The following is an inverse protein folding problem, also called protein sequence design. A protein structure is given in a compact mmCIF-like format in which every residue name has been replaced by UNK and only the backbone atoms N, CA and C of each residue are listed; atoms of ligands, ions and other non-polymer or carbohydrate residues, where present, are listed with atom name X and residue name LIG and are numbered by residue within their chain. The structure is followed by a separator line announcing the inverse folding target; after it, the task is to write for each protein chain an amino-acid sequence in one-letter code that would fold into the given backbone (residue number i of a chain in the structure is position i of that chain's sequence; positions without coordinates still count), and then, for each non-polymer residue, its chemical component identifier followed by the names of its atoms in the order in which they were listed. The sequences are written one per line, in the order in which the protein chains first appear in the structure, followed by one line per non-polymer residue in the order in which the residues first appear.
data_IF_270928374437
#
_entry.id   IF_270928374437
#
_cell.length_a   1.000
_cell.length_b   1.000
_cell.length_c   1.000
_cell.angle_alpha   90.00
_cell.angle_beta   90.00
_cell.angle_gamma   90.00
#
_symmetry.space_group_name_H-M   'P 1'
#
loop_
_entity.id
_entity.type
_entity.pdbx_description
1 polymer ?
#
# COMPACT_ATOMS: atom_id res chain seq x y z
N UNK A 1 35.42 -41.79 -89.28
CA UNK A 1 35.54 -40.53 -89.06
C UNK A 1 36.33 -39.68 -87.71
N UNK A 2 37.40 -39.39 -88.40
CA UNK A 2 37.67 -37.94 -88.09
C UNK A 2 38.06 -37.58 -86.87
N UNK A 3 39.67 -37.11 -86.97
CA UNK A 3 40.35 -36.24 -87.12
C UNK A 3 40.21 -35.38 -86.07
N UNK A 4 41.61 -34.90 -85.70
CA UNK A 4 43.24 -34.88 -85.66
C UNK A 4 44.15 -34.56 -84.37
N UNK A 5 44.34 -35.06 -83.60
CA UNK A 5 45.92 -34.59 -83.92
C UNK A 5 46.58 -33.10 -83.42
N UNK A 6 47.82 -32.94 -83.03
CA UNK A 6 48.98 -33.87 -82.18
C UNK A 6 49.58 -32.87 -81.59
N UNK A 7 50.70 -33.69 -80.43
CA UNK A 7 52.86 -33.11 -80.33
C UNK A 7 53.08 -32.54 -80.88
N UNK A 8 54.53 -31.82 -80.55
CA UNK A 8 55.08 -32.34 -79.65
C UNK A 8 56.22 -31.42 -80.02
N UNK A 9 57.39 -31.37 -79.19
CA UNK A 9 59.21 -31.21 -78.94
C UNK A 9 59.52 -30.02 -80.15
N UNK A 10 60.38 -29.56 -78.74
CA UNK A 10 61.52 -29.45 -78.30
C UNK A 10 62.48 -28.80 -79.52
N UNK A 11 63.49 -28.25 -78.61
CA UNK A 11 64.98 -27.88 -79.19
C UNK A 11 65.21 -26.87 -80.22
N UNK A 12 65.88 -25.46 -79.71
CA UNK A 12 67.64 -25.68 -79.64
C UNK A 12 67.64 -23.91 -79.41
N UNK A 13 68.81 -23.82 -79.07
CA UNK A 13 69.80 -22.54 -78.71
C UNK A 13 69.74 -21.63 -79.91
N UNK A 14 70.39 -20.18 -79.87
CA UNK A 14 71.20 -19.88 -79.69
C UNK A 14 70.89 -17.90 -79.72
N UNK A 15 71.58 -17.42 -78.13
CA UNK A 15 72.25 -16.03 -78.66
C UNK A 15 71.31 -14.60 -78.88
N UNK A 16 71.68 -13.58 -78.12
CA UNK A 16 72.63 -12.26 -78.12
C UNK A 16 72.19 -11.51 -77.12
N UNK A 17 73.25 -10.75 -76.35
CA UNK A 17 73.28 -9.96 -75.04
C UNK A 17 72.44 -8.59 -76.10
N UNK A 18 71.98 -7.98 -75.09
CA UNK A 18 72.86 -6.59 -74.91
C UNK A 18 72.56 -5.59 -73.29
N UNK A 19 73.79 -5.77 -73.00
CA UNK A 19 73.77 -4.34 -72.63
C UNK A 19 73.31 -4.13 -71.09
N UNK A 20 73.99 -3.79 -70.13
CA UNK A 20 74.18 -2.70 -69.42
C UNK A 20 72.95 -2.28 -68.61
N UNK A 21 72.84 -2.45 -67.01
CA UNK A 21 72.34 -1.35 -66.19
C UNK A 21 73.03 -0.51 -65.75
N UNK A 22 71.99 0.33 -65.43
CA UNK A 22 72.47 1.36 -65.12
C UNK A 22 71.26 1.71 -63.87
N UNK A 23 71.69 1.91 -62.48
CA UNK A 23 70.78 2.06 -61.52
C UNK A 23 70.14 3.34 -61.08
N UNK A 24 68.67 3.84 -61.46
CA UNK A 24 68.30 4.54 -61.26
C UNK A 24 67.29 4.57 -60.61
N UNK A 25 68.01 4.68 -59.01
CA UNK A 25 67.33 4.71 -58.00
C UNK A 25 66.27 6.16 -57.74
N UNK A 26 65.20 6.02 -58.64
CA UNK A 26 64.44 7.40 -58.31
C UNK A 26 62.96 6.46 -58.28
N UNK A 27 62.26 6.41 -57.39
CA UNK A 27 60.70 5.41 -56.86
C UNK A 27 60.10 5.51 -55.90
N UNK A 28 61.11 5.55 -54.64
CA UNK A 28 60.54 5.30 -53.36
C UNK A 28 60.22 6.16 -52.85
N UNK A 29 60.79 7.42 -52.97
CA UNK A 29 60.44 8.64 -52.37
C UNK A 29 58.88 9.37 -52.56
N UNK A 30 58.52 8.99 -53.98
CA UNK A 30 57.44 9.52 -54.10
C UNK A 30 56.13 9.25 -53.72
N UNK A 31 56.26 7.17 -53.66
CA UNK A 31 55.11 6.53 -53.34
C UNK A 31 55.22 6.53 -51.41
N UNK A 32 55.98 6.83 -50.60
CA UNK A 32 56.11 6.89 -50.01
C UNK A 32 55.31 7.68 -48.95
N UNK A 33 55.91 9.40 -49.39
CA UNK A 33 55.06 10.68 -49.24
C UNK A 33 53.24 10.82 -49.47
N UNK A 34 53.46 9.61 -50.39
CA UNK A 34 51.38 9.79 -51.03
C UNK A 34 50.87 8.22 -49.81
N UNK A 35 51.85 7.68 -49.79
CA UNK A 35 51.31 6.39 -48.28
C UNK A 35 50.87 7.49 -46.90
N UNK A 36 51.59 8.47 -45.84
CA UNK A 36 52.03 8.66 -45.76
C UNK A 36 50.80 9.78 -45.16
N UNK A 37 50.59 10.81 -46.42
CA UNK A 37 49.39 11.43 -46.56
C UNK A 37 47.88 10.57 -46.61
N UNK A 38 47.97 9.99 -47.27
CA UNK A 38 46.63 8.58 -47.30
C UNK A 38 46.66 8.29 -45.69
N UNK A 39 47.69 7.97 -44.81
CA UNK A 39 47.84 7.14 -43.60
C UNK A 39 47.11 8.72 -42.89
N UNK A 40 47.48 9.72 -43.10
CA UNK A 40 47.27 11.08 -42.20
C UNK A 40 46.05 11.58 -42.68
N UNK A 41 44.96 10.99 -43.43
CA UNK A 41 43.94 11.77 -43.73
C UNK A 41 43.40 10.35 -43.49
N UNK A 42 43.60 9.25 -43.63
CA UNK A 42 43.45 8.20 -42.84
C UNK A 42 42.85 8.43 -41.21
N UNK A 43 43.63 8.81 -40.49
CA UNK A 43 43.57 8.94 -39.64
C UNK A 43 42.98 9.89 -38.61
N UNK A 44 42.52 11.12 -39.23
CA UNK A 44 41.66 12.47 -39.33
C UNK A 44 40.36 11.87 -39.63
N UNK A 45 39.72 11.07 -40.61
CA UNK A 45 38.73 10.68 -40.48
C UNK A 45 38.46 9.38 -39.42
N UNK A 46 39.34 9.00 -39.12
CA UNK A 46 39.20 8.11 -38.03
C UNK A 46 38.65 8.85 -36.77
N UNK A 47 39.79 9.95 -36.32
CA UNK A 47 39.40 11.20 -35.17
C UNK A 47 38.06 11.67 -35.02
N UNK A 48 37.53 11.41 -36.67
CA UNK A 48 36.11 12.41 -36.55
C UNK A 48 34.95 11.79 -36.54
N UNK A 49 34.93 10.45 -37.07
CA UNK A 49 34.29 8.97 -36.54
C UNK A 49 34.00 9.01 -35.61
N UNK A 50 35.22 9.23 -34.67
CA UNK A 50 35.15 8.55 -33.24
C UNK A 50 34.50 10.04 -32.42
N UNK A 51 35.04 11.06 -32.77
CA UNK A 51 34.21 12.20 -32.02
C UNK A 51 32.69 12.56 -32.47
N UNK A 52 32.58 11.80 -34.14
CA UNK A 52 30.86 12.13 -34.09
C UNK A 52 29.84 11.06 -33.10
N UNK A 53 30.90 9.60 -33.35
CA UNK A 53 30.34 8.47 -32.51
C UNK A 53 29.91 8.61 -31.56
N UNK A 54 30.93 9.36 -30.42
CA UNK A 54 30.91 9.53 -29.03
C UNK A 54 29.56 10.28 -28.59
N UNK A 55 29.51 11.25 -29.65
CA UNK A 55 28.55 12.74 -29.74
C UNK A 55 27.41 11.73 -29.87
N UNK A 56 27.10 11.14 -30.36
CA UNK A 56 26.06 10.23 -30.56
C UNK A 56 25.65 9.46 -29.99
N UNK A 57 26.97 8.68 -28.61
CA UNK A 57 26.34 7.83 -27.73
C UNK A 57 26.37 8.60 -26.80
N UNK A 58 26.53 10.06 -26.24
CA UNK A 58 26.48 11.24 -25.14
C UNK A 58 24.81 11.42 -25.21
N UNK A 59 24.37 11.84 -26.85
CA UNK A 59 23.14 12.25 -26.90
C UNK A 59 21.83 11.04 -26.48
N UNK A 60 22.46 9.80 -27.23
CA UNK A 60 21.30 8.93 -26.79
C UNK A 60 21.27 8.44 -25.43
N UNK A 61 22.77 8.49 -24.61
CA UNK A 61 22.49 8.63 -23.01
C UNK A 61 21.69 9.34 -22.27
N UNK A 62 21.87 10.57 -22.79
CA UNK A 62 21.33 11.83 -22.16
C UNK A 62 19.62 11.91 -22.93
N UNK A 63 19.17 11.49 -24.04
CA UNK A 63 18.19 11.08 -24.22
C UNK A 63 17.44 10.46 -23.18
N UNK A 64 17.59 8.95 -23.11
CA UNK A 64 17.90 7.89 -22.31
C UNK A 64 17.59 8.26 -20.56
N UNK A 65 18.28 9.00 -20.28
CA UNK A 65 17.79 9.79 -18.97
C UNK A 65 16.91 10.84 -18.89
N UNK A 66 16.90 11.53 -19.82
CA UNK A 66 15.53 12.58 -19.79
C UNK A 66 14.24 11.66 -20.06
N UNK A 67 14.05 10.51 -20.95
CA UNK A 67 13.14 9.67 -21.42
C UNK A 67 12.45 9.03 -19.70
N UNK A 68 14.06 7.92 -18.71
CA UNK A 68 13.83 7.75 -17.32
C UNK A 68 13.13 8.85 -16.70
N UNK A 69 13.75 9.95 -16.56
CA UNK A 69 13.21 11.04 -16.12
C UNK A 69 11.89 11.27 -15.92
N UNK A 70 11.39 11.71 -17.15
CA UNK A 70 9.46 11.85 -17.83
C UNK A 70 9.12 10.76 -17.04
N UNK A 71 9.30 9.40 -17.60
CA UNK A 71 8.53 8.38 -16.91
C UNK A 71 8.41 8.22 -15.34
N UNK A 72 9.27 8.51 -14.66
CA UNK A 72 9.04 8.69 -12.65
C UNK A 72 8.15 9.98 -12.57
N UNK A 73 8.57 11.01 -12.95
CA UNK A 73 7.65 12.20 -12.86
C UNK A 73 6.17 12.05 -13.41
N UNK A 74 5.64 11.21 -14.20
CA UNK A 74 4.47 10.98 -14.70
C UNK A 74 4.16 9.80 -13.65
N UNK A 75 5.03 8.85 -13.60
CA UNK A 75 4.57 7.69 -12.85
C UNK A 75 3.81 8.45 -10.97
N UNK A 76 4.84 9.46 -10.49
CA UNK A 76 4.55 10.44 -9.54
C UNK A 76 3.07 10.68 -9.57
N UNK A 77 2.66 11.44 -10.89
CA UNK A 77 1.64 11.78 -10.91
C UNK A 77 0.16 10.99 -10.95
N UNK A 78 0.14 9.90 -11.38
CA UNK A 78 -0.39 8.81 -11.34
C UNK A 78 -0.27 8.12 -9.64
N UNK A 79 0.73 7.73 -8.92
CA UNK A 79 0.27 7.80 -7.67
C UNK A 79 -0.61 8.57 -7.37
N UNK A 80 0.26 9.99 -7.37
CA UNK A 80 -0.54 11.13 -6.33
C UNK A 80 -2.29 11.10 -6.69
N UNK A 81 -2.67 10.93 -8.18
CA UNK A 81 -3.85 10.65 -8.46
C UNK A 81 -4.85 9.08 -8.34
N UNK A 82 -4.16 8.43 -7.89
CA UNK A 82 -4.97 6.91 -7.21
C UNK A 82 -4.68 7.18 -5.63
N UNK A 83 -3.42 8.33 -5.10
CA UNK A 83 -3.95 8.02 -3.56
C UNK A 83 -4.82 9.33 -3.52
N UNK A 84 -5.14 10.29 -4.50
CA UNK A 84 -6.66 11.61 -4.52
C UNK A 84 -6.13 12.12 -3.44
N UNK A 85 -6.65 13.29 -3.23
CA UNK A 85 -6.71 14.79 -2.04
C UNK A 85 -7.99 14.72 -1.74
N UNK A 86 -8.52 14.42 -0.72
CA UNK A 86 -10.04 15.01 -0.11
C UNK A 86 -10.48 16.40 -0.52
N UNK A 87 -9.18 17.39 -0.61
CA UNK A 87 -9.28 18.96 -0.74
C UNK A 87 -9.37 18.60 -2.42
N UNK A 88 -9.05 17.90 -3.35
CA UNK A 88 -8.92 18.16 -4.39
C UNK A 88 -7.91 19.19 -4.99
N UNK A 89 -6.41 19.06 -4.11
CA UNK A 89 -5.73 19.46 -4.64
C UNK A 89 -5.29 19.23 -5.65
N UNK A 90 -4.01 19.69 -6.60
CA UNK A 90 -3.54 19.01 -7.63
C UNK A 90 -2.10 18.59 -7.17
N UNK A 91 -1.38 17.33 -7.73
CA UNK A 91 0.24 17.89 -7.17
C UNK A 91 1.24 18.52 -7.58
N UNK A 92 1.29 19.98 -8.50
CA UNK A 92 1.76 21.20 -8.34
C UNK A 92 0.97 21.83 -7.61
N UNK A 93 0.07 22.17 -7.36
CA UNK A 93 -0.22 22.92 -6.24
C UNK A 93 0.59 22.25 -4.54
N UNK A 94 0.46 21.05 -4.96
CA UNK A 94 0.90 20.51 -3.18
C UNK A 94 2.32 20.71 -3.58
N UNK A 95 2.86 20.45 -4.44
CA UNK A 95 4.43 20.92 -4.68
C UNK A 95 5.00 21.66 -4.44
N UNK A 96 4.06 22.81 -4.89
CA UNK A 96 4.59 24.33 -4.64
C UNK A 96 4.54 25.18 -3.39
N UNK A 97 3.22 24.57 -2.30
CA UNK A 97 3.45 24.70 -1.32
C UNK A 97 4.38 24.02 -0.34
N UNK A 98 4.36 22.91 -0.71
CA UNK A 98 5.80 22.13 0.01
C UNK A 98 7.44 22.37 0.36
N UNK A 99 6.95 23.20 -1.25
CA UNK A 99 8.35 24.07 -1.38
C UNK A 99 8.73 25.40 -0.51
N UNK A 100 8.01 26.02 -0.28
CA UNK A 100 7.74 26.85 0.63
C UNK A 100 7.49 26.77 1.99
N UNK A 101 7.21 25.34 2.67
CA UNK A 101 7.09 24.94 3.63
C UNK A 101 8.10 24.57 4.18
N UNK A 102 9.17 24.12 3.45
CA UNK A 102 10.46 23.55 3.62
C UNK A 102 11.30 24.36 3.85
N UNK A 103 11.85 25.49 3.08
CA UNK A 103 12.40 26.58 3.54
C UNK A 103 12.24 27.18 5.20
N UNK A 104 10.87 26.81 6.08
CA UNK A 104 10.92 27.35 6.95
C UNK A 104 11.21 26.12 7.82
N UNK A 105 12.08 25.21 7.55
CA UNK A 105 12.12 23.56 8.24
C UNK A 105 10.88 23.49 9.04
N UNK A 106 9.96 22.41 8.53
CA UNK A 106 8.63 22.30 9.26
C UNK A 106 8.82 21.26 9.71
N UNK A 107 7.78 20.84 11.06
CA UNK A 107 7.91 19.61 11.21
C UNK A 107 7.51 18.38 10.67
N UNK A 108 7.54 17.06 10.29
CA UNK A 108 7.46 15.93 10.11
C UNK A 108 5.50 16.28 9.39
N UNK A 109 5.04 16.52 11.22
CA UNK A 109 3.64 16.66 10.99
C UNK A 109 3.35 17.73 10.47
N UNK A 110 3.65 18.84 10.66
CA UNK A 110 3.17 19.89 9.44
C UNK A 110 3.39 19.63 8.28
N UNK A 111 4.18 19.12 7.45
CA UNK A 111 4.32 18.61 6.01
C UNK A 111 3.19 17.31 6.40
N UNK A 112 2.85 16.72 6.92
CA UNK A 112 1.51 15.74 7.11
C UNK A 112 0.85 16.38 6.79
N UNK A 113 0.23 17.48 7.83
CA UNK A 113 -0.63 18.22 7.67
C UNK A 113 -1.35 18.62 6.20
N UNK A 114 0.26 19.28 5.90
CA UNK A 114 0.17 20.11 4.43
C UNK A 114 -1.17 19.20 3.26
N UNK A 115 -0.78 17.87 3.58
CA UNK A 115 -1.07 16.80 2.79
C UNK A 115 -2.53 16.39 2.79
N UNK A 116 -2.76 16.18 4.16
CA UNK A 116 -4.29 15.95 4.30
C UNK A 116 -3.47 14.67 5.01
N UNK A 117 -2.72 14.77 6.01
CA UNK A 117 -2.35 13.52 7.25
C UNK A 117 -2.48 12.09 6.07
N UNK A 118 -2.05 12.64 5.63
CA UNK A 118 -1.55 10.94 4.66
C UNK A 118 0.59 10.79 4.44
N UNK A 119 0.84 9.59 4.84
CA UNK A 119 2.11 9.55 4.65
C UNK A 119 2.69 8.94 3.66
N UNK A 120 1.90 8.15 2.63
CA UNK A 120 2.51 8.20 0.99
C UNK A 120 2.08 9.63 0.33
N UNK A 121 0.95 10.31 0.93
CA UNK A 121 1.00 11.60 -0.33
C UNK A 121 1.92 12.55 0.22
N UNK A 122 2.05 12.40 1.07
CA UNK A 122 3.36 13.52 1.71
C UNK A 122 4.37 13.21 1.00
N UNK A 123 4.86 11.60 1.31
CA UNK A 123 5.89 10.93 0.33
C UNK A 123 5.61 11.17 -1.02
N UNK A 124 4.94 10.56 -1.98
CA UNK A 124 4.75 11.15 -3.55
C UNK A 124 5.02 13.05 -3.62
N UNK A 125 4.25 13.40 -3.09
CA UNK A 125 4.95 15.08 -3.09
C UNK A 125 6.45 14.99 -2.55
N UNK A 126 6.91 14.90 -1.84
CA UNK A 126 7.83 15.06 -1.37
C UNK A 126 9.27 14.82 -2.66
N UNK A 127 8.86 13.58 -2.86
CA UNK A 127 9.86 12.76 -4.02
C UNK A 127 9.13 13.50 -5.16
N UNK A 128 8.82 14.41 -5.33
CA UNK A 128 7.81 15.22 -6.93
C UNK A 128 8.98 16.48 -6.63
N UNK A 129 8.95 17.04 -5.28
CA UNK A 129 9.84 18.22 -5.19
C UNK A 129 11.63 18.06 -5.35
N UNK A 130 11.27 16.66 -4.90
CA UNK A 130 13.47 16.27 -4.70
C UNK A 130 13.47 16.14 -6.08
N UNK A 131 12.33 15.65 -7.17
CA UNK A 131 12.82 15.22 -8.41
C UNK A 131 12.89 16.57 -9.58
N UNK A 132 12.00 17.66 -9.31
CA UNK A 132 12.44 19.19 -9.85
C UNK A 132 12.99 19.85 -9.69
N UNK A 133 13.55 20.00 -8.24
CA UNK A 133 14.60 20.33 -7.43
C UNK A 133 16.17 20.25 -7.94
N UNK A 134 16.33 18.94 -8.20
CA UNK A 134 17.25 18.65 -8.71
C UNK A 134 17.41 18.88 -10.14
N UNK A 135 16.37 18.84 -11.28
CA UNK A 135 15.85 18.93 -12.69
C UNK A 135 16.55 20.31 -13.08
N UNK A 136 16.45 21.17 -12.23
CA UNK A 136 16.10 22.95 -12.22
C UNK A 136 17.86 22.99 -11.72
N UNK A 137 18.12 22.18 -10.80
CA UNK A 137 20.38 22.52 -10.39
C UNK A 137 19.79 23.25 -9.00
N UNK A 138 18.67 23.08 -8.04
CA UNK A 138 18.25 23.70 -6.75
C UNK A 138 19.28 22.77 -5.53
N UNK A 139 20.05 22.34 -5.84
CA UNK A 139 20.85 21.48 -4.64
C UNK A 139 20.19 21.37 -3.51
N UNK A 140 19.88 23.04 -2.63
CA UNK A 140 19.77 23.29 -0.86
C UNK A 140 18.30 22.22 -0.63
N UNK A 141 17.23 23.04 -2.41
CA UNK A 141 16.32 22.38 -2.05
C UNK A 141 15.92 20.80 -2.32
N UNK A 142 16.79 20.74 -3.16
CA UNK A 142 16.57 19.05 -2.97
C UNK A 142 17.39 18.11 -1.49
N UNK A 143 18.54 18.61 -1.16
CA UNK A 143 18.50 18.35 -0.07
C UNK A 143 17.43 18.59 0.83
N UNK A 144 16.88 19.48 1.36
CA UNK A 144 16.00 19.43 2.05
C UNK A 144 14.59 18.47 1.91
N UNK A 145 14.21 17.92 0.87
CA UNK A 145 13.56 17.53 0.74
C UNK A 145 13.99 15.64 0.89
N UNK A 146 14.81 15.89 0.13
CA UNK A 146 15.60 14.32 1.07
C UNK A 146 15.82 13.83 2.54
N UNK A 147 15.94 15.19 3.09
CA UNK A 147 16.17 15.29 4.17
C UNK A 147 15.13 14.82 5.03
N UNK A 148 14.23 15.45 4.79
CA UNK A 148 12.66 15.26 4.89
C UNK A 148 11.75 13.99 4.73
N UNK A 149 12.52 13.20 3.47
CA UNK A 149 11.93 12.05 3.20
C UNK A 149 12.24 10.97 4.63
N UNK A 150 13.46 10.82 4.25
CA UNK A 150 15.04 9.97 5.23
C UNK A 150 13.89 10.12 6.56
N UNK A 151 13.44 11.70 7.38
CA UNK A 151 12.95 11.71 8.73
C UNK A 151 11.00 10.71 8.93
N UNK A 152 10.19 11.13 7.39
CA UNK A 152 9.45 10.87 6.83
C UNK A 152 9.48 8.68 6.95
N UNK A 153 10.10 8.22 5.83
CA UNK A 153 10.98 7.17 6.58
C UNK A 153 10.98 5.96 7.98
N UNK A 154 11.37 6.78 8.34
CA UNK A 154 11.73 6.68 9.87
C UNK A 154 10.48 6.43 10.76
N UNK A 155 9.24 7.01 10.69
CA UNK A 155 8.50 7.33 11.26
C UNK A 155 7.29 6.76 11.25
N UNK A 156 7.56 6.56 9.28
CA UNK A 156 6.16 6.17 8.70
C UNK A 156 6.01 4.55 7.79
N UNK A 157 7.88 4.42 7.41
CA UNK A 157 8.01 3.47 6.35
C UNK A 157 6.58 2.98 5.96
N UNK A 158 5.83 1.75 7.21
CA UNK A 158 5.41 0.97 6.52
C UNK A 158 3.78 1.24 6.75
N UNK A 159 3.74 2.79 6.90
CA UNK A 159 2.27 3.11 6.41
C UNK A 159 2.49 3.95 5.35
N UNK A 160 3.73 4.39 4.36
CA UNK A 160 4.17 4.89 3.00
C UNK A 160 3.50 3.78 2.33
N UNK A 161 4.82 2.61 2.73
CA UNK A 161 4.59 1.31 1.76
C UNK A 161 2.94 0.55 1.45
N UNK A 162 2.55 0.67 2.34
CA UNK A 162 0.76 0.27 2.70
C UNK A 162 -0.34 1.10 1.66
N UNK A 163 0.11 2.92 1.72
CA UNK A 163 -0.68 2.97 1.14
C UNK A 163 -0.39 3.10 -0.64
N UNK A 164 1.26 3.37 -1.01
CA UNK A 164 1.49 3.01 -2.34
C UNK A 164 1.06 1.21 -2.78
N UNK A 165 0.97 0.51 -1.56
CA UNK A 165 0.64 -0.42 -2.31
C UNK A 165 -1.05 -0.70 -2.43
N UNK A 166 -1.81 -0.24 -1.77
CA UNK A 166 -3.20 -0.30 -2.31
C UNK A 166 -3.71 0.84 -2.86
N UNK A 167 -2.89 1.37 -3.36
CA UNK A 167 -3.54 3.13 -3.81
C UNK A 167 -4.48 2.85 -5.13
N UNK A 168 -3.90 1.98 -5.78
CA UNK A 168 -4.76 1.35 -7.26
C UNK A 168 -5.99 0.66 -7.13
N UNK A 169 -6.42 0.04 -6.07
CA UNK A 169 -7.09 -0.83 -5.35
C UNK A 169 -8.42 -0.08 -5.15
N UNK A 170 -7.68 1.09 -4.04
CA UNK A 170 -8.42 2.37 -3.57
C UNK A 170 -9.26 2.82 -4.68
N UNK A 171 -8.68 3.37 -5.67
CA UNK A 171 -8.98 4.08 -6.87
C UNK A 171 -10.12 3.08 -7.59
N UNK A 172 -9.95 1.65 -7.99
CA UNK A 172 -10.57 0.87 -8.37
C UNK A 172 -11.85 0.92 -7.70
N UNK A 173 -11.47 0.71 -6.20
CA UNK A 173 -13.17 0.91 -5.93
C UNK A 173 -14.04 1.64 -5.63
N UNK A 174 -13.64 3.48 -5.51
CA UNK A 174 -14.38 4.22 -5.91
C UNK A 174 -13.71 5.35 -6.26
N UNK A 175 -14.47 6.33 -6.94
CA UNK A 175 -13.76 7.85 -7.11
C UNK A 175 -13.82 9.17 -6.08
N UNK A 176 -14.35 8.71 -5.14
CA UNK A 176 -14.12 9.97 -4.21
C UNK A 176 -13.16 9.62 -3.40
N UNK A 177 -12.18 10.83 -3.63
CA UNK A 177 -10.94 10.86 -2.50
C UNK A 177 -11.06 10.95 -1.58
N UNK A 178 -12.34 11.41 -1.14
CA UNK A 178 -12.14 11.44 0.66
C UNK A 178 -12.68 10.13 1.37
N UNK A 179 -13.72 8.98 0.38
CA UNK A 179 -13.52 7.90 1.38
C UNK A 179 -12.22 7.46 0.74
N UNK A 180 -11.39 7.15 -0.45
CA UNK A 180 -9.85 6.72 -0.71
C UNK A 180 -9.02 6.67 0.82
N UNK A 181 -9.23 8.08 1.29
CA UNK A 181 -8.41 8.71 2.35
C UNK A 181 -8.60 7.92 3.56
N UNK A 182 -10.11 8.56 3.56
CA UNK A 182 -10.66 7.34 5.12
C UNK A 182 -9.80 5.70 5.22
N UNK A 183 -10.98 5.06 4.13
CA UNK A 183 -10.33 3.54 3.91
C UNK A 183 -8.99 3.32 4.05
N UNK A 184 -7.91 4.26 3.71
CA UNK A 184 -6.21 3.79 3.98
C UNK A 184 -6.16 4.33 5.13
N UNK A 185 -6.26 5.40 5.99
CA UNK A 185 -6.72 5.77 7.15
C UNK A 185 -6.65 4.54 8.41
N UNK A 186 -7.98 4.01 7.89
CA UNK A 186 -8.22 2.93 8.88
C UNK A 186 -7.33 1.86 8.22
N UNK A 187 -6.88 1.54 7.51
CA UNK A 187 -5.90 0.58 6.68
C UNK A 187 -4.76 0.90 7.71
N UNK A 188 -3.75 1.82 8.00
CA UNK A 188 -2.91 2.27 8.34
C UNK A 188 -3.12 1.78 9.81
N UNK A 189 -4.27 2.37 10.50
CA UNK A 189 -4.72 2.44 11.77
C UNK A 189 -5.05 0.70 12.49
N UNK A 190 -5.19 -0.07 11.63
CA UNK A 190 -5.76 -1.40 11.99
C UNK A 190 -4.89 -2.67 11.41
N UNK A 191 -4.32 -2.09 9.92
CA UNK A 191 -3.15 -3.17 9.79
C UNK A 191 -1.78 -3.56 10.08
N UNK A 192 -1.67 -1.63 9.50
CA UNK A 192 -0.23 -1.88 9.78
C UNK A 192 0.19 -1.07 11.72
N UNK A 193 -0.84 -0.52 12.34
CA UNK A 193 -0.53 0.10 13.45
C UNK A 193 -0.86 -1.62 14.61
N UNK A 194 -2.45 -1.50 14.77
CA UNK A 194 -2.59 -2.73 15.52
C UNK A 194 -2.53 -3.87 15.29
N UNK A 195 -2.72 -4.13 14.13
CA UNK A 195 -2.70 -5.75 13.34
C UNK A 195 -3.93 -6.51 13.78
N UNK A 196 -5.21 -5.78 13.96
CA UNK A 196 -6.44 -6.18 14.81
C UNK A 196 -7.18 -6.29 13.83
N UNK A 197 -7.82 -7.69 13.44
CA UNK A 197 -9.60 -7.92 12.94
C UNK A 197 -10.48 -7.30 13.64
N UNK A 198 -10.84 -7.32 14.45
CA UNK A 198 -11.73 -6.94 15.63
C UNK A 198 -12.05 -5.13 15.66
N UNK A 199 -10.39 -4.54 15.48
CA UNK A 199 -10.41 -2.72 15.58
C UNK A 199 -10.80 -2.54 13.55
N UNK A 200 -10.54 -3.52 12.76
CA UNK A 200 -10.61 -3.21 11.41
C UNK A 200 -12.01 -3.49 10.85
N UNK A 201 -13.17 -4.37 11.96
CA UNK A 201 -14.24 -4.45 11.51
C UNK A 201 -15.06 -3.19 12.53
N UNK A 202 -14.84 -2.95 13.69
CA UNK A 202 -15.41 -1.77 13.65
C UNK A 202 -15.18 -0.44 13.28
N UNK A 203 -13.70 0.22 12.59
CA UNK A 203 -14.07 1.38 11.78
C UNK A 203 -14.50 0.71 10.35
N UNK A 204 -14.39 -0.10 9.92
CA UNK A 204 -15.17 -0.77 8.75
C UNK A 204 -17.02 0.08 9.20
N UNK A 205 -17.17 -1.00 10.23
CA UNK A 205 -18.61 -0.89 10.32
C UNK A 205 -19.19 0.85 10.48
N UNK A 206 -17.85 1.48 11.59
CA UNK A 206 -18.07 3.23 11.89
C UNK A 206 -18.24 3.83 9.90
N UNK A 207 -17.25 3.52 9.17
CA UNK A 207 -17.06 3.99 7.75
C UNK A 207 -18.12 3.76 6.94
N UNK A 208 -18.84 2.29 6.48
CA UNK A 208 -19.86 2.17 6.14
C UNK A 208 -21.19 1.89 6.36
N UNK A 209 -21.11 2.27 7.84
CA UNK A 209 -22.88 1.92 8.18
C UNK A 209 -22.86 0.15 8.17
N UNK A 210 -24.19 -0.22 8.90
CA UNK A 210 -24.76 -1.75 8.67
C UNK A 210 -24.88 -2.23 6.57
N UNK A 211 -25.59 -1.42 6.15
CA UNK A 211 -26.01 -1.50 4.77
C UNK A 211 -24.76 -1.63 3.95
N UNK A 212 -23.77 -0.79 3.47
CA UNK A 212 -22.64 -1.12 2.89
C UNK A 212 -21.35 -1.69 3.12
N UNK A 213 -21.45 -2.26 4.64
CA UNK A 213 -20.24 -3.07 5.59
C UNK A 213 -19.73 -3.84 4.80
N UNK A 214 -20.25 -4.77 3.84
CA UNK A 214 -20.37 -6.04 3.50
C UNK A 214 -19.20 -5.19 1.92
N UNK A 215 -19.83 -4.34 1.18
CA UNK A 215 -18.47 -3.71 0.15
C UNK A 215 -17.83 -3.23 0.71
N UNK A 216 -17.68 -2.41 1.88
CA UNK A 216 -16.55 -1.85 2.74
C UNK A 216 -15.79 -3.25 3.19
N UNK A 217 -16.02 -4.31 3.20
CA UNK A 217 -15.69 -5.58 3.86
C UNK A 217 -15.04 -6.19 2.46
N UNK A 218 -15.05 -5.92 0.96
CA UNK A 218 -14.56 -6.54 -0.20
C UNK A 218 -13.49 -5.56 -0.61
N UNK A 219 -13.57 -4.50 -0.22
CA UNK A 219 -12.67 -3.68 -0.26
C UNK A 219 -11.30 -3.48 0.50
N UNK A 220 -11.55 -3.94 1.78
CA UNK A 220 -10.71 -4.22 2.46
C UNK A 220 -9.72 -5.56 2.19
N UNK A 221 -10.64 -6.52 1.99
CA UNK A 221 -9.80 -7.95 1.23
C UNK A 221 -9.34 -7.71 0.33
N UNK A 222 -9.36 -6.73 -0.91
CA UNK A 222 -9.12 -6.32 -2.21
C UNK A 222 -7.97 -5.84 -1.89
N UNK A 223 -7.97 -4.81 -0.91
CA UNK A 223 -6.79 -4.03 -0.60
C UNK A 223 -5.60 -4.62 0.17
N UNK A 224 -6.03 -5.60 1.21
CA UNK A 224 -4.88 -6.20 1.60
C UNK A 224 -4.32 -7.44 1.12
N UNK A 225 -4.73 -7.51 -0.28
CA UNK A 225 -4.81 -8.97 -1.03
C UNK A 225 -3.27 -8.30 -1.84
N UNK A 226 -3.98 -7.05 -2.15
CA UNK A 226 -2.90 -6.09 -3.29
C UNK A 226 -2.03 -5.93 -2.62
N UNK A 227 -1.20 -5.58 -1.06
CA UNK A 227 -0.49 -5.17 -0.31
C UNK A 227 0.56 -6.24 -0.03
N UNK A 228 -0.42 -7.89 -0.12
CA UNK A 228 0.45 -9.34 -0.13
C UNK A 228 1.14 -9.41 -1.14
N UNK A 229 0.77 -9.39 -2.23
CA UNK A 229 1.05 -9.50 -3.43
C UNK A 229 1.84 -8.42 -4.01
N UNK A 230 2.19 -7.20 -3.42
CA UNK A 230 3.34 -6.46 -3.90
C UNK A 230 4.60 -6.62 -3.88
N UNK A 231 5.31 -6.27 -4.60
CA UNK A 231 6.67 -6.37 -4.41
C UNK A 231 7.66 -6.33 -2.95
N UNK A 232 7.18 -4.87 -2.44
CA UNK A 232 7.79 -5.15 -1.03
C UNK A 232 6.50 -4.82 -0.17
N UNK A 233 5.98 -5.76 0.49
CA UNK A 233 4.92 -5.72 1.40
C UNK A 233 4.97 -4.48 2.72
N UNK A 234 3.92 -4.27 3.00
CA UNK A 234 4.20 -3.29 4.20
C UNK A 234 4.38 -3.68 5.24
N UNK A 235 4.28 -5.02 5.84
CA UNK A 235 4.46 -6.13 6.44
C UNK A 235 4.77 -7.67 6.71
N UNK A 236 5.49 -7.87 7.60
CA UNK A 236 5.64 -9.79 7.09
C UNK A 236 4.58 -10.50 6.10
N UNK A 237 4.80 -10.71 4.87
CA UNK A 237 3.71 -11.57 4.23
C UNK A 237 2.87 -12.31 5.07
N UNK A 238 3.58 -13.10 6.77
CA UNK A 238 2.80 -14.29 7.39
C UNK A 238 1.91 -13.89 7.46
N UNK A 239 2.02 -12.12 8.63
CA UNK A 239 0.98 -11.20 9.35
C UNK A 239 -0.44 -10.60 8.52
N UNK A 240 0.43 -10.54 7.22
CA UNK A 240 -0.92 -9.94 6.01
C UNK A 240 -1.68 -10.97 5.72
N UNK A 241 -0.99 -12.43 5.51
CA UNK A 241 -1.94 -13.39 5.24
C UNK A 241 -2.82 -13.88 6.29
N UNK A 242 -2.39 -13.84 7.78
CA UNK A 242 -3.55 -14.21 8.77
C UNK A 242 -4.33 -13.28 8.84
N UNK A 243 -4.38 -11.87 8.52
CA UNK A 243 -5.68 -11.15 8.42
C UNK A 243 -6.16 -11.30 7.59
N UNK A 244 -5.95 -11.86 6.50
CA UNK A 244 -6.53 -11.86 5.15
C UNK A 244 -7.40 -13.02 5.68
N UNK A 245 -6.92 -14.32 5.99
CA UNK A 245 -7.90 -15.49 6.14
C UNK A 245 -8.58 -15.15 7.27
N UNK A 246 -8.45 -14.31 8.05
CA UNK A 246 -9.31 -13.70 9.40
C UNK A 246 -10.45 -13.18 8.92
N UNK A 247 -10.15 -12.12 7.98
CA UNK A 247 -11.03 -11.07 7.20
C UNK A 247 -11.91 -12.51 6.42
N UNK A 248 -11.46 -12.78 5.63
CA UNK A 248 -12.56 -13.91 4.97
C UNK A 248 -13.68 -14.96 5.94
N UNK A 249 -13.45 -14.87 7.44
CA UNK A 249 -14.22 -15.60 7.87
C UNK A 249 -14.99 -14.95 8.95
N UNK A 250 -14.85 -13.51 8.37
CA UNK A 250 -15.45 -11.96 9.10
C UNK A 250 -16.60 -11.77 8.38
N UNK A 251 -17.05 -12.66 7.51
CA UNK A 251 -18.32 -12.66 6.39
C UNK A 251 -19.59 -12.73 6.99
N UNK A 252 -19.06 -13.65 7.81
CA UNK A 252 -20.86 -13.80 9.14
C UNK A 252 -20.90 -13.16 9.99
N UNK A 253 -20.32 -11.85 10.11
CA UNK A 253 -20.48 -10.40 10.75
C UNK A 253 -22.07 -9.80 10.58
N UNK A 254 -22.67 -10.02 9.36
CA UNK A 254 -24.04 -9.64 9.02
C UNK A 254 -24.75 -10.57 9.62
N UNK A 255 -25.02 -11.44 9.43
CA UNK A 255 -25.73 -12.44 10.27
C UNK A 255 -25.39 -11.90 11.86
N UNK A 256 -24.67 -11.59 12.40
CA UNK A 256 -24.37 -10.99 13.80
C UNK A 256 -25.21 -9.78 13.90
N UNK A 257 -24.79 -9.08 12.98
CA UNK A 257 -25.38 -7.40 12.54
C UNK A 257 -27.01 -7.87 13.09
N UNK A 258 -27.61 -8.18 11.93
CA UNK A 258 -29.18 -8.84 11.99
C UNK A 258 -29.60 -9.40 13.47
N UNK A 259 -28.85 -10.14 14.01
CA UNK A 259 -29.21 -10.27 15.30
C UNK A 259 -29.09 -9.48 16.29
N UNK A 260 -27.76 -8.58 16.03
CA UNK A 260 -28.36 -7.56 16.95
C UNK A 260 -29.59 -6.63 16.46
N UNK A 261 -29.72 -6.31 15.32
CA UNK A 261 -31.08 -5.46 15.25
C UNK A 261 -32.38 -5.91 15.31
N UNK A 262 -32.02 -7.41 15.63
CA UNK A 262 -33.64 -8.40 16.05
C UNK A 262 -33.58 -7.73 17.60
N UNK A 263 -32.70 -7.71 18.36
CA UNK A 263 -32.18 -7.76 19.94
C UNK A 263 -32.81 -6.34 20.04
N UNK A 264 -32.13 -5.41 19.56
CA UNK A 264 -32.89 -4.08 19.75
C UNK A 264 -34.11 -3.66 19.88
N UNK A 265 -34.82 -4.56 18.67
CA UNK A 265 -35.89 -4.10 18.28
C UNK A 265 -37.06 -4.38 19.59
N UNK A 266 -36.64 -5.97 20.17
CA UNK A 266 -37.06 -6.41 20.87
C UNK A 266 -37.25 -5.83 22.18
N UNK A 267 -35.81 -5.16 22.94
CA UNK A 267 -35.83 -4.47 23.61
C UNK A 267 -35.99 -3.13 23.18
N UNK A 268 -36.41 -2.34 22.36
CA UNK A 268 -37.39 -1.08 22.05
C UNK A 268 -39.13 -1.53 22.33
N UNK A 269 -39.66 -2.43 22.44
CA UNK A 269 -40.96 -2.98 22.50
C UNK A 269 -40.95 -3.41 23.68
N UNK A 270 -40.06 -4.01 24.42
CA UNK A 270 -40.07 -3.87 26.56
C UNK A 270 -39.71 -3.06 27.27
N UNK A 271 -39.41 -2.03 26.51
CA UNK A 271 -38.28 -1.16 27.56
C UNK A 271 -38.17 0.59 26.48
N UNK A 272 -39.61 0.95 26.46
CA UNK A 272 -39.19 2.09 24.86
C UNK A 272 -38.25 3.23 24.91
N UNK A 273 -37.54 3.38 26.19
CA UNK A 273 -36.52 4.45 26.46
C UNK A 273 -35.25 3.64 26.17
N UNK A 274 -35.03 2.59 25.23
CA UNK A 274 -33.40 2.14 24.66
C UNK A 274 -33.58 2.86 23.62
N UNK A 275 -32.21 3.67 23.60
CA UNK A 275 -31.91 4.32 22.69
C UNK A 275 -30.60 3.15 21.81
N UNK A 276 -30.88 2.32 22.02
CA UNK A 276 -29.21 1.36 21.81
C UNK A 276 -29.37 0.68 19.76
N UNK A 277 -28.62 1.13 19.21
CA UNK A 277 -28.52 1.39 17.66
C UNK A 277 -27.78 -0.28 17.88
N UNK A 278 -28.14 -0.89 16.80
CA UNK A 278 -27.74 -2.27 16.24
C UNK A 278 -25.81 -2.33 15.71
N UNK A 279 -25.82 -1.61 14.87
CA UNK A 279 -24.20 -1.49 14.89
C UNK A 279 -23.35 -1.00 16.16
N UNK A 280 -23.87 0.01 16.84
CA UNK A 280 -22.96 0.57 18.33
C UNK A 280 -23.10 -0.51 19.06
N UNK A 281 -23.87 -1.45 19.13
CA UNK A 281 -23.91 -2.96 19.74
C UNK A 281 -22.64 -3.41 19.22
N UNK A 282 -23.19 -3.69 17.88
CA UNK A 282 -21.77 -4.94 17.21
C UNK A 282 -20.72 -4.19 17.49
N UNK A 283 -20.22 -2.89 17.43
CA UNK A 283 -18.77 -2.31 17.79
C UNK A 283 -18.37 -2.05 18.87
N UNK A 284 -19.19 -2.48 20.09
CA UNK A 284 -19.09 -2.83 21.58
C UNK A 284 -18.76 -4.36 21.49
N UNK A 285 -19.74 -5.39 21.15
CA UNK A 285 -18.99 -6.70 21.25
C UNK A 285 -17.96 -7.24 20.13
N UNK A 286 -17.17 -6.29 19.23
CA UNK A 286 -16.49 -6.35 18.68
C UNK A 286 -15.32 -5.86 19.14
N UNK A 287 -15.53 -4.45 20.24
CA UNK A 287 -14.31 -4.14 21.14
C UNK A 287 -14.42 -5.03 22.55
N UNK A 288 -14.92 -5.93 22.93
CA UNK A 288 -14.88 -7.42 24.05
C UNK A 288 -13.90 -7.92 23.00
N UNK A 289 -14.23 -8.24 21.97
CA UNK A 289 -12.90 -9.37 21.24
C UNK A 289 -11.83 -8.59 21.13
N UNK A 290 -11.51 -7.94 20.90
CA UNK A 290 -10.21 -6.95 20.59
C UNK A 290 -9.49 -7.15 22.24
N UNK A 291 -10.24 -6.40 23.19
CA UNK A 291 -10.04 -5.80 24.45
C UNK A 291 -10.14 -6.76 25.42
N UNK A 292 -10.92 -7.83 25.72
CA UNK A 292 -10.99 -8.29 26.94
C UNK A 292 -13.14 -7.65 27.13
N UNK A 293 -13.41 -8.33 28.13
CA UNK A 293 -14.79 -7.22 28.67
C UNK A 293 -14.06 -7.61 30.36
N UNK A 294 -14.08 -6.84 31.20
CA UNK A 294 -14.53 -6.82 32.93
C UNK A 294 -16.29 -7.02 33.17
N UNK A 295 -16.41 -7.58 34.49
CA UNK A 295 -17.18 -8.03 34.91
C UNK A 295 -18.30 -6.68 35.18
N UNK A 296 -17.93 -5.62 35.82
CA UNK A 296 -18.64 -4.50 35.79
C UNK A 296 -19.08 -3.76 34.54
N UNK A 297 -18.49 -4.23 33.30
CA UNK A 297 -19.22 -4.01 31.76
C UNK A 297 -20.08 -4.84 31.40
N UNK A 298 -20.01 -5.90 32.10
CA UNK A 298 -21.23 -6.73 31.74
C UNK A 298 -22.48 -6.29 32.81
N UNK A 299 -21.93 -5.97 34.08
CA UNK A 299 -23.30 -5.51 34.58
C UNK A 299 -23.68 -4.57 34.13
N UNK A 300 -22.69 -3.11 33.43
CA UNK A 300 -23.19 -2.40 32.83
C UNK A 300 -23.88 -2.46 31.44
N UNK A 301 -23.97 -3.32 31.24
CA UNK A 301 -24.39 -4.06 29.65
C UNK A 301 -26.05 -4.49 30.04
N UNK A 302 -25.92 -5.33 30.92
CA UNK A 302 -27.46 -5.76 31.64
C UNK A 302 -28.24 -5.01 31.98
N UNK A 303 -27.95 -3.71 32.68
CA UNK A 303 -28.15 -2.59 32.96
C UNK A 303 -28.77 -1.82 32.37
N UNK A 304 -28.35 -1.58 31.08
CA UNK A 304 -28.64 -0.74 29.92
C UNK A 304 -29.62 -1.87 28.78
N UNK A 305 -29.46 -2.50 28.88
CA UNK A 305 -30.13 -3.21 28.03
C UNK A 305 -31.96 -3.70 28.59
N UNK A 306 -31.96 -4.38 30.20
CA UNK A 306 -33.08 -4.46 31.03
C UNK A 306 -33.39 -3.61 31.85
N UNK A 307 -32.54 -2.87 32.28
CA UNK A 307 -32.73 -1.53 33.03
C UNK A 307 -32.45 -1.96 34.99
N UNK A 308 -33.07 -2.04 35.21
CA UNK A 308 -33.28 -2.27 37.01
C UNK A 308 -33.58 -3.34 37.51
N UNK A 309 -34.18 -4.03 36.85
CA UNK A 309 -34.91 -5.25 37.22
C UNK A 309 -33.84 -6.51 37.31
N UNK A 310 -33.32 -6.89 38.17
CA UNK A 310 -32.53 -8.53 37.80
C UNK A 310 -33.11 -9.61 37.17
N UNK A 311 -34.41 -10.00 36.92
CA UNK A 311 -34.60 -10.43 36.14
C UNK A 311 -34.79 -10.08 34.62
N UNK A 312 -35.28 -8.92 34.22
CA UNK A 312 -34.99 -8.40 32.56
C UNK A 312 -33.15 -7.93 32.60
N UNK A 313 -32.26 -7.95 33.11
CA UNK A 313 -31.13 -8.05 33.16
C UNK A 313 -30.68 -9.21 32.42
N UNK A 314 -30.98 -10.80 33.47
CA UNK A 314 -31.41 -11.76 32.99
C UNK A 314 -31.25 -12.03 31.35
N UNK A 315 -32.57 -11.98 31.49
CA UNK A 315 -33.00 -12.21 29.59
C UNK A 315 -32.27 -11.45 28.65
N UNK A 316 -31.82 -10.26 29.02
CA UNK A 316 -31.20 -9.08 27.83
C UNK A 316 -29.55 -10.37 27.84
N UNK A 317 -28.96 -9.72 29.23
CA UNK A 317 -27.68 -11.04 28.76
C UNK A 317 -27.81 -12.16 28.07
N UNK A 318 -29.16 -13.09 28.53
CA UNK A 318 -29.35 -14.86 27.89
C UNK A 318 -29.41 -14.40 26.44
N UNK A 319 -29.95 -13.19 25.86
CA UNK A 319 -30.23 -12.94 24.00
C UNK A 319 -28.80 -12.18 23.70
N UNK A 320 -28.16 -11.74 24.49
CA UNK A 320 -26.99 -11.08 24.32
C UNK A 320 -25.55 -12.41 24.40
N UNK A 321 -25.35 -13.18 24.94
CA UNK A 321 -24.88 -14.25 25.08
C UNK A 321 -24.28 -14.61 23.94
N UNK A 322 -25.63 -15.54 23.36
CA UNK A 322 -25.19 -16.46 21.83
C UNK A 322 -24.51 -15.58 20.81
N UNK A 323 -24.72 -14.03 20.66
CA UNK A 323 -24.14 -12.62 20.13
C UNK A 323 -22.99 -13.21 20.09
N UNK A 324 -22.39 -13.03 20.81
CA UNK A 324 -20.79 -13.02 21.72
C UNK A 324 -20.41 -14.44 20.99
N UNK A 325 -20.96 -15.48 21.45
CA UNK A 325 -20.41 -16.91 20.84
C UNK A 325 -20.00 -16.81 19.68
N UNK A 326 -21.11 -16.56 18.76
CA UNK A 326 -20.99 -16.67 17.62
C UNK A 326 -20.15 -15.53 16.53
N UNK A 327 -19.36 -15.06 17.49
CA UNK A 327 -18.24 -14.12 16.92
C UNK A 327 -16.88 -14.44 16.45
N UNK A 328 -16.84 -14.64 14.97
CA UNK A 328 -16.11 -15.67 14.23
C UNK A 328 -14.45 -15.79 15.18
N UNK A 329 -13.73 -16.85 15.04
CA UNK A 329 -12.82 -16.76 16.18
C UNK A 329 -11.37 -16.27 15.41
N UNK A 330 -11.35 -15.49 14.54
CA UNK A 330 -10.37 -14.78 14.31
C UNK A 330 -10.34 -13.19 14.78
N UNK A 331 -11.92 -12.87 14.99
CA UNK A 331 -11.91 -11.80 15.55
C UNK A 331 -10.88 -11.46 17.10
N UNK A 332 -10.92 -12.83 18.19
CA UNK A 332 -11.00 -12.51 19.24
C UNK A 332 -8.95 -12.56 19.63
N UNK A 333 -8.74 -11.54 20.32
CA UNK A 333 -6.83 -11.75 20.28
C UNK A 333 -6.27 -12.89 20.57
N UNK A 334 -7.03 -13.63 21.49
CA UNK A 334 -6.67 -14.55 21.28
C UNK A 334 -7.33 -16.14 22.39
N UNK A 335 -7.56 -17.61 22.40
CA UNK A 335 -8.83 -18.21 22.75
C UNK A 335 -8.94 -18.31 24.39
N UNK A 336 -8.16 -17.45 25.16
CA UNK A 336 -8.28 -17.45 26.56
C UNK A 336 -8.91 -16.14 26.88
N UNK A 337 -8.67 -14.91 26.18
CA UNK A 337 -9.47 -13.49 26.14
C UNK A 337 -11.22 -14.42 25.66
N UNK A 338 -11.51 -14.60 24.79
CA UNK A 338 -13.04 -15.56 24.58
C UNK A 338 -13.21 -16.39 25.90
N UNK A 339 -12.43 -17.01 26.30
CA UNK A 339 -13.42 -18.24 27.31
C UNK A 339 -13.49 -16.99 28.27
N UNK A 340 -12.33 -16.10 28.85
CA UNK A 340 -12.48 -15.50 30.36
C UNK A 340 -14.07 -14.36 29.38
N UNK A 341 -14.08 -13.78 28.79
CA UNK A 341 -15.04 -12.87 28.23
C UNK A 341 -16.46 -13.59 28.07
N UNK A 342 -16.52 -15.57 27.94
CA UNK A 342 -17.76 -15.73 28.07
C UNK A 342 -17.71 -16.05 29.58
N UNK A 343 -17.06 -16.46 30.37
CA UNK A 343 -16.56 -16.83 31.71
C UNK A 343 -17.92 -16.00 32.74
N UNK A 344 -17.43 -14.66 32.16
CA UNK A 344 -17.68 -13.51 33.03
C UNK A 344 -18.59 -13.12 32.75
N UNK A 345 -19.66 -13.52 31.55
CA UNK A 345 -21.21 -13.33 31.14
C UNK A 345 -22.11 -14.42 32.04
N UNK A 346 -21.14 -15.46 32.18
CA UNK A 346 -22.28 -17.12 32.72
C UNK A 346 -21.99 -16.12 34.18
N UNK A 347 -21.23 -16.14 34.76
CA UNK A 347 -20.86 -15.38 36.32
C UNK A 347 -22.23 -14.75 36.88
N UNK A 348 -21.85 -13.15 36.20
CA UNK A 348 -23.10 -12.56 36.46
C UNK A 348 -24.66 -13.12 36.11
N UNK A 349 -24.99 -13.89 34.91
CA UNK A 349 -26.17 -14.48 35.09
C UNK A 349 -26.48 -15.30 36.00
N UNK A 350 -25.31 -15.72 36.72
CA UNK A 350 -25.65 -17.15 37.76
C UNK A 350 -26.38 -15.90 38.91
N UNK A 351 -25.45 -15.31 39.37
CA UNK A 351 -25.56 -14.02 40.02
C UNK A 351 -26.92 -13.45 40.28
N UNK A 352 -27.56 -12.97 39.10
CA UNK A 352 -28.27 -12.37 38.77
C UNK A 352 -29.52 -13.48 38.90
N UNK A 353 -29.85 -14.90 38.29
CA UNK A 353 -30.32 -15.72 38.81
C UNK A 353 -30.77 -15.93 40.29
N UNK A 354 -29.84 -15.98 41.22
CA UNK A 354 -29.34 -16.13 42.50
C UNK A 354 -30.53 -14.93 43.14
N UNK A 355 -30.09 -13.94 42.93
CA UNK A 355 -30.98 -12.49 43.47
C UNK A 355 -31.77 -12.96 43.15
N UNK A 356 -33.00 -13.23 42.09
CA UNK A 356 -34.05 -13.57 41.75
C UNK A 356 -34.92 -14.50 42.28
N UNK A 357 -34.28 -15.60 42.41
CA UNK A 357 -34.86 -16.73 43.75
C UNK A 357 -35.07 -16.07 44.99
N UNK A 358 -33.63 -15.06 45.52
CA UNK A 358 -34.00 -14.36 47.00
C UNK A 358 -35.19 -13.31 46.75
N UNK A 359 -35.30 -13.01 45.80
CA UNK A 359 -36.48 -11.69 45.57
C UNK A 359 -37.83 -12.47 45.69
N UNK A 360 -38.06 -13.56 44.83
CA UNK A 360 -39.38 -13.96 44.78
C UNK A 360 -39.47 -15.09 46.21
N UNK A 361 -38.64 -15.35 46.94
CA UNK A 361 -38.59 -15.58 48.23
C UNK A 361 -39.43 -14.93 49.45
N UNK A 362 -38.98 -14.27 49.02
CA UNK A 362 -38.82 -13.04 50.18
C UNK A 362 -40.49 -12.16 49.96
N UNK A 363 -40.88 -12.02 48.28
CA UNK A 363 -41.78 -12.04 47.90
C UNK A 363 -43.30 -13.01 49.04
N UNK A 364 -42.91 -14.49 48.61
CA UNK A 364 -43.96 -15.39 49.36
C UNK A 364 -44.07 -15.34 50.50
N UNK A 365 -42.83 -15.24 51.76
CA UNK A 365 -42.79 -14.58 52.98
C UNK A 365 -43.50 -13.43 52.94
N UNK A 366 -43.59 -12.29 52.32
CA UNK A 366 -44.29 -11.78 53.17
C UNK A 366 -45.65 -11.51 52.87
N UNK A 367 -46.60 -12.48 52.15
CA UNK A 367 -47.91 -12.47 51.84
C UNK A 367 -48.25 -13.52 52.77
N UNK A 368 -47.55 -14.16 53.41
CA UNK A 368 -48.12 -15.23 54.86
C UNK A 368 -48.01 -14.27 55.85
#
# INVERSE_FOLDING_TARGET
MKVDTSHSDAQKLQQLNPAVAIPLARGQSAQVAQHNAAEEVGMLFSQQMERSSKGLDQRQLRLARTENRVQKVEQLAQLYEQLGHPGQASLEHMVRQARIQLLQRPSAENLLGLTGDDPARTHVVLQQVSAQAQAEGRTHEADLARDFLQQMHTLYAPQIQAGLNIAQSLQVASDDPALRQAVRQLYYASVVVRQSLATMMQALLGLFGGEQFNAGLQVMRRTLADDVAAHTPSLPIAKLRTLLLGLQACGQLNGVLCSCRELCRRLVSEHPRSEQDAITLLQRLLGYASTGIAPNEVLRLGSELGGESPSAQLVSLNVLYPLIQRLPLSLWRDERSRQETLHNFLMLMDERTTAEGRATSRLVAAAQ
#
